data_IF_551773754275
#
_entry.id   IF_551773754275
#
_cell.length_a   1.000
_cell.length_b   1.000
_cell.length_c   1.000
_cell.angle_alpha   90.00
_cell.angle_beta   90.00
_cell.angle_gamma   90.00
#
_symmetry.space_group_name_H-M   'P 1'
#
loop_
_entity.id
_entity.type
_entity.pdbx_description
1 polymer ?
#
# COMPACT_ATOMS: atom_id res chain seq x y z
N UNK A 1 -13.84 -13.10 9.35
CA UNK A 1 -12.45 -13.06 8.77
C UNK A 1 -11.64 -13.48 7.83
N UNK A 2 -11.65 -12.73 6.54
CA UNK A 2 -10.74 -12.99 5.43
C UNK A 2 -9.30 -11.82 5.28
N UNK A 3 -7.98 -12.71 4.79
CA UNK A 3 -7.21 -11.98 5.05
C UNK A 3 -6.46 -11.90 3.19
N UNK A 4 -5.81 -10.58 2.92
CA UNK A 4 -5.23 -10.66 1.81
C UNK A 4 -4.11 -10.10 2.05
N UNK A 5 -2.94 -10.28 1.64
CA UNK A 5 -1.57 -9.46 1.48
C UNK A 5 -1.51 -8.57 0.13
N UNK A 6 -1.44 -7.21 0.16
CA UNK A 6 -0.88 -6.58 -0.78
C UNK A 6 0.32 -5.54 -0.94
N UNK A 7 0.89 -5.58 -1.91
CA UNK A 7 2.18 -4.76 -2.16
C UNK A 7 2.04 -3.22 -2.74
N UNK A 8 2.84 -2.25 -1.83
CA UNK A 8 2.31 -1.15 -2.23
C UNK A 8 3.88 -0.47 -2.81
N UNK A 9 3.77 -0.22 -4.02
CA UNK A 9 5.20 0.93 -4.47
C UNK A 9 5.06 2.73 -4.21
N UNK A 10 5.78 3.07 -3.72
CA UNK A 10 5.70 4.48 -3.23
C UNK A 10 6.21 4.98 -4.61
N UNK A 11 5.76 6.43 -5.22
CA UNK A 11 6.35 6.87 -6.53
C UNK A 11 6.61 8.50 -5.34
N UNK A 12 5.31 9.39 -5.35
CA UNK A 12 5.37 10.74 -5.13
C UNK A 12 4.99 11.22 -4.26
N UNK A 13 6.19 11.68 -2.79
CA UNK A 13 5.88 12.09 -1.50
C UNK A 13 5.68 13.46 -2.04
N UNK A 14 4.34 13.75 -0.99
CA UNK A 14 3.86 15.39 -0.90
C UNK A 14 4.26 15.52 0.34
N UNK A 15 3.94 17.31 1.20
CA UNK A 15 4.08 17.23 2.44
C UNK A 15 3.00 16.32 3.39
N UNK A 16 2.06 16.26 3.07
CA UNK A 16 0.82 15.41 3.61
C UNK A 16 0.20 14.34 3.31
N UNK A 17 0.69 14.00 1.99
CA UNK A 17 0.57 12.62 1.07
C UNK A 17 1.39 11.87 0.46
N UNK A 18 1.10 10.56 -0.04
CA UNK A 18 2.44 10.04 -0.61
C UNK A 18 1.65 8.96 -1.66
N UNK A 19 1.81 9.44 -3.19
CA UNK A 19 1.39 8.77 -4.06
C UNK A 19 1.98 6.95 -4.50
N UNK A 20 1.10 6.06 -4.40
CA UNK A 20 1.53 4.90 -4.58
C UNK A 20 0.52 4.17 -5.53
N UNK A 21 1.59 2.85 -6.00
CA UNK A 21 0.60 1.79 -6.66
C UNK A 21 0.78 0.81 -5.83
N UNK A 22 -0.34 -0.36 -6.38
CA UNK A 22 -0.40 -1.62 -6.25
C UNK A 22 0.66 -2.51 -6.97
N UNK A 23 1.00 -3.64 -6.84
CA UNK A 23 2.30 -4.37 -7.06
C UNK A 23 2.14 -5.58 -6.93
N UNK A 24 2.79 -6.21 -7.42
CA UNK A 24 2.65 -7.66 -7.20
C UNK A 24 3.59 -7.99 -6.41
N UNK A 25 3.80 -9.45 -5.69
CA UNK A 25 5.26 -9.69 -4.99
C UNK A 25 6.56 -9.91 -5.96
N UNK A 26 6.37 -9.77 -7.26
CA UNK A 26 8.32 -9.24 -7.82
C UNK A 26 8.01 -7.86 -7.99
N UNK A 27 6.99 -6.67 -7.76
CA UNK A 27 6.99 -5.47 -8.07
C UNK A 27 6.18 -5.37 -9.53
N UNK A 28 5.99 -5.87 -10.23
CA UNK A 28 5.28 -5.85 -11.69
C UNK A 28 3.88 -4.72 -10.87
N UNK A 29 3.28 -3.80 -11.65
CA UNK A 29 2.09 -3.36 -11.76
C UNK A 29 1.04 -4.34 -11.88
N UNK A 30 0.05 -4.34 -10.58
CA UNK A 30 -1.34 -5.60 -11.02
C UNK A 30 -2.48 -4.49 -12.23
N UNK A 31 -2.25 -4.94 -13.33
CA UNK A 31 -3.22 -4.75 -14.37
C UNK A 31 -4.36 -5.70 -14.12
N UNK A 32 -5.60 -5.21 -13.41
CA UNK A 32 -7.26 -5.99 -13.24
C UNK A 32 -7.86 -5.02 -12.62
N UNK A 33 -9.04 -5.94 -12.39
CA UNK A 33 -9.85 -5.85 -11.64
C UNK A 33 -10.00 -5.17 -10.12
N UNK A 34 -8.65 -4.41 -9.95
CA UNK A 34 -8.01 -4.56 -8.91
C UNK A 34 -9.33 -3.71 -8.07
N UNK A 35 -9.80 -4.37 -7.14
CA UNK A 35 -10.93 -3.20 -5.58
C UNK A 35 -10.00 -2.12 -5.12
N UNK A 36 -9.90 -1.06 -5.67
CA UNK A 36 -9.44 0.08 -5.22
C UNK A 36 -9.43 0.10 -4.02
N UNK A 37 -8.47 -0.12 -3.22
CA UNK A 37 -8.64 -0.11 -1.40
C UNK A 37 -8.43 1.12 -0.77
N UNK A 38 -9.83 2.08 -1.02
CA UNK A 38 -9.73 3.33 -1.08
C UNK A 38 -8.92 4.36 -1.28
N UNK A 39 -8.05 5.12 -0.49
CA UNK A 39 -6.65 5.52 -0.31
C UNK A 39 -6.27 4.73 1.13
N UNK A 40 -5.26 4.32 0.93
CA UNK A 40 -4.22 4.21 1.74
C UNK A 40 -3.66 4.99 2.63
N UNK A 41 -4.03 5.35 4.15
CA UNK A 41 -3.86 6.32 4.86
C UNK A 41 -2.25 5.68 5.84
N UNK A 42 -0.77 5.59 5.49
CA UNK A 42 0.20 5.76 6.19
C UNK A 42 0.46 6.96 7.27
N UNK A 43 1.37 6.77 8.49
CA UNK A 43 1.47 7.55 9.39
C UNK A 43 2.71 7.32 9.33
N UNK A 44 3.74 8.32 8.75
CA UNK A 44 5.31 8.15 8.51
C UNK A 44 5.99 7.61 10.01
N UNK A 45 5.58 7.58 11.19
CA UNK A 45 5.84 7.70 12.18
C UNK A 45 6.27 5.81 12.15
N UNK A 46 5.83 5.00 11.96
CA UNK A 46 5.71 3.54 11.62
C UNK A 46 7.10 2.86 11.01
N UNK A 47 7.34 3.93 10.30
CA UNK A 47 8.95 3.43 9.36
C UNK A 47 9.98 4.12 10.50
N UNK A 48 11.45 3.11 10.33
CA UNK A 48 12.03 3.76 11.24
C UNK A 48 12.86 5.01 10.69
N UNK A 49 12.98 6.33 10.98
CA UNK A 49 13.70 7.38 10.63
C UNK A 49 12.65 8.12 9.94
N UNK A 50 11.10 8.06 9.65
CA UNK A 50 10.50 8.54 9.51
C UNK A 50 10.38 8.86 7.91
N UNK A 51 10.94 8.07 7.49
CA UNK A 51 11.26 8.42 5.71
C UNK A 51 10.24 7.04 5.01
N UNK A 52 9.18 7.19 4.29
CA UNK A 52 8.77 6.37 3.41
C UNK A 52 9.64 5.28 2.81
N UNK A 53 9.79 3.71 2.87
CA UNK A 53 10.59 2.60 1.73
C UNK A 53 9.90 3.00 0.77
N UNK A 54 11.14 2.07 -0.36
CA UNK A 54 10.32 2.16 -1.26
C UNK A 54 9.15 1.24 -2.07
N UNK A 55 9.17 0.45 -1.20
CA UNK A 55 8.03 -0.54 -1.14
C UNK A 55 6.82 -0.96 0.17
N UNK A 56 6.26 -1.16 0.44
CA UNK A 56 5.22 -2.03 1.54
C UNK A 56 4.91 -2.36 1.27
N UNK A 57 4.82 -4.01 2.02
CA UNK A 57 3.98 -5.19 2.24
C UNK A 57 2.84 -4.65 3.17
N UNK A 58 1.33 -4.57 3.07
CA UNK A 58 0.31 -4.89 3.96
C UNK A 58 -0.50 -5.87 3.66
N UNK A 59 -0.88 -6.55 5.31
CA UNK A 59 -1.89 -7.53 5.31
C UNK A 59 -2.52 -6.98 5.64
N UNK A 60 -4.08 -6.86 4.79
CA UNK A 60 -5.55 -5.82 4.60
C UNK A 60 -6.22 -7.71 5.37
N UNK A 61 -7.29 -7.14 6.61
CA UNK A 61 -8.12 -8.09 7.04
C UNK A 61 -9.10 -7.37 7.04
N UNK A 62 -10.22 -7.93 6.41
CA UNK A 62 -12.01 -7.68 6.29
C UNK A 62 -13.03 -8.71 6.70
N UNK A 63 -14.04 -8.36 7.02
CA UNK A 63 -14.90 -9.52 7.09
C UNK A 63 -15.58 -9.28 5.76
N UNK A 64 -16.01 -10.37 5.60
CA UNK A 64 -17.25 -10.57 3.95
C UNK A 64 -18.69 -9.76 5.00
N UNK A 65 -19.21 -8.81 4.52
CA UNK A 65 -20.46 -8.30 4.91
C UNK A 65 -21.55 -9.02 4.38
#
# INVERSE_FOLDING_TARGET
MSEITAYFRFKDEKVHSIRYDEVDVDGAPVHGDATKIGGLYLRKTIFPGGRYPRTVEATVRYDDY
#
